data_IF_362242669334
#
_entry.id   IF_362242669334
#
_cell.length_a   1.000
_cell.length_b   1.000
_cell.length_c   1.000
_cell.angle_alpha   90.00
_cell.angle_beta   90.00
_cell.angle_gamma   90.00
#
_symmetry.space_group_name_H-M   'P 1'
#
loop_
_entity.id
_entity.type
_entity.pdbx_description
1 polymer ?
#
# COMPACT_ATOMS: atom_id res chain seq x y z
N UNK A 1 -56.57 24.94 -7.57
CA UNK A 1 -55.84 24.05 -6.73
C UNK A 1 -54.76 23.63 -7.96
N UNK A 2 -53.35 24.29 -8.23
CA UNK A 2 -52.49 23.56 -8.36
C UNK A 2 -51.38 24.37 -8.31
N UNK A 3 -50.39 24.52 -7.19
CA UNK A 3 -49.21 24.73 -7.19
C UNK A 3 -48.50 24.51 -7.44
N UNK A 4 -47.48 25.26 -8.03
CA UNK A 4 -46.40 25.09 -8.78
C UNK A 4 -45.59 24.50 -7.77
N UNK A 5 -44.62 23.38 -7.70
CA UNK A 5 -43.29 23.05 -6.85
C UNK A 5 -42.46 23.64 -7.16
N UNK A 6 -41.52 25.18 -7.09
CA UNK A 6 -41.07 25.22 -7.64
C UNK A 6 -39.87 24.53 -7.12
N UNK A 7 -38.68 24.24 -7.76
CA UNK A 7 -37.32 23.82 -6.78
C UNK A 7 -36.83 24.66 -6.27
N UNK A 8 -36.22 24.58 -5.32
CA UNK A 8 -35.66 24.78 -4.37
C UNK A 8 -33.90 24.66 -5.09
N UNK A 9 -33.46 25.06 -5.95
CA UNK A 9 -31.71 25.23 -6.11
C UNK A 9 -31.51 26.23 -5.47
N UNK A 10 -30.61 26.14 -4.39
CA UNK A 10 -29.67 27.35 -3.93
C UNK A 10 -29.01 27.76 -4.89
N UNK A 11 -28.88 29.33 -5.18
CA UNK A 11 -27.84 29.58 -5.97
C UNK A 11 -26.57 29.19 -5.70
N UNK A 12 -25.96 28.54 -6.88
CA UNK A 12 -24.60 28.44 -6.80
C UNK A 12 -23.82 29.82 -7.15
N UNK A 13 -23.29 30.26 -5.95
CA UNK A 13 -22.22 31.48 -6.84
C UNK A 13 -21.36 31.40 -7.44
N UNK A 14 -21.11 32.23 -8.72
CA UNK A 14 -20.91 32.06 -10.08
C UNK A 14 -19.32 31.80 -10.06
N UNK A 15 -18.83 31.39 -8.55
CA UNK A 15 -17.19 31.02 -8.45
C UNK A 15 -17.27 30.22 -7.41
N UNK A 16 -17.43 29.28 -7.15
CA UNK A 16 -17.60 28.70 -5.13
C UNK A 16 -16.50 27.92 -5.55
N UNK A 17 -15.75 28.15 -4.06
CA UNK A 17 -14.22 27.62 -3.29
C UNK A 17 -14.74 26.00 -2.72
N UNK A 18 -13.88 25.55 -3.50
CA UNK A 18 -14.15 23.75 -2.71
C UNK A 18 -14.57 23.69 -1.24
N UNK A 19 -15.32 22.45 -1.22
CA UNK A 19 -15.91 22.85 0.45
C UNK A 19 -14.97 21.46 0.90
N UNK A 20 -13.89 20.75 0.11
CA UNK A 20 -13.81 19.23 0.74
C UNK A 20 -12.36 19.53 0.10
N UNK A 21 -11.44 18.97 0.54
CA UNK A 21 -9.74 18.93 0.10
C UNK A 21 -9.57 17.08 0.98
N UNK A 22 -9.18 16.29 -0.56
CA UNK A 22 -8.65 15.23 0.09
C UNK A 22 -7.02 15.23 -0.79
N UNK A 23 -6.38 14.84 0.60
CA UNK A 23 -4.90 14.93 0.58
C UNK A 23 -4.38 13.45 0.70
N UNK A 24 -3.78 13.27 -0.21
CA UNK A 24 -2.88 12.09 -0.25
C UNK A 24 -1.52 11.98 -0.87
N UNK A 25 -1.37 11.48 0.68
CA UNK A 25 0.33 12.11 1.24
C UNK A 25 0.82 10.21 0.77
N UNK A 26 2.01 10.02 -0.07
CA UNK A 26 2.32 8.43 -0.25
C UNK A 26 3.50 8.12 0.87
N UNK A 27 3.51 7.18 1.17
CA UNK A 27 4.24 6.33 2.26
C UNK A 27 4.62 6.73 3.15
N UNK A 28 3.43 7.70 4.33
CA UNK A 28 3.91 8.36 5.68
C UNK A 28 2.92 7.11 6.52
N UNK A 29 3.88 6.82 7.76
CA UNK A 29 3.54 6.13 8.55
C UNK A 29 2.68 6.72 9.68
N UNK A 30 1.79 5.96 10.35
CA UNK A 30 0.90 6.39 10.79
C UNK A 30 1.48 6.41 12.32
N UNK A 31 2.75 5.98 12.49
CA UNK A 31 3.79 6.46 13.95
C UNK A 31 4.05 7.70 13.84
N UNK A 32 4.43 8.42 12.59
CA UNK A 32 5.02 9.37 12.51
C UNK A 32 4.28 10.68 12.41
N UNK A 33 3.12 10.61 11.78
CA UNK A 33 2.10 11.39 12.63
C UNK A 33 1.61 11.58 13.85
N UNK A 34 1.74 10.84 14.60
CA UNK A 34 1.35 10.19 15.58
C UNK A 34 2.33 11.40 16.77
N UNK A 35 3.79 10.99 16.45
CA UNK A 35 4.55 11.74 16.93
C UNK A 35 4.77 13.52 16.57
N UNK A 36 4.44 13.77 15.36
CA UNK A 36 4.09 14.92 15.09
C UNK A 36 3.09 15.41 15.71
N UNK A 37 2.19 14.95 16.19
CA UNK A 37 0.75 15.35 17.18
C UNK A 37 0.97 15.31 18.84
N UNK A 38 2.25 14.39 18.62
CA UNK A 38 2.69 14.53 20.22
C UNK A 38 3.39 15.65 20.71
N UNK A 39 4.01 15.81 19.40
CA UNK A 39 5.04 17.54 19.78
C UNK A 39 4.11 18.50 19.57
N UNK A 40 2.79 18.57 19.23
CA UNK A 40 1.90 19.88 19.30
C UNK A 40 0.96 20.23 17.99
N UNK A 41 1.64 19.38 16.53
CA UNK A 41 1.05 19.63 15.48
C UNK A 41 -0.22 18.64 15.06
N UNK A 42 -0.45 19.30 13.93
CA UNK A 42 -2.01 19.15 13.41
C UNK A 42 -2.94 19.29 14.45
N UNK A 43 -3.17 20.13 15.54
CA UNK A 43 -3.98 20.10 16.61
C UNK A 43 -5.48 20.70 15.84
N UNK A 44 -5.73 21.15 14.80
CA UNK A 44 -6.53 21.41 14.19
C UNK A 44 -7.29 20.23 13.50
N UNK A 45 -6.80 18.78 13.95
CA UNK A 45 -7.58 17.98 13.16
C UNK A 45 -7.58 16.86 14.50
N UNK A 46 -8.94 16.17 13.82
CA UNK A 46 -9.30 14.77 15.00
C UNK A 46 -7.98 13.87 14.83
N UNK A 47 -7.81 13.14 16.27
CA UNK A 47 -6.91 12.13 16.15
C UNK A 47 -6.80 11.07 15.01
N UNK A 48 -5.40 10.56 14.51
CA UNK A 48 -5.20 10.23 13.48
C UNK A 48 -6.00 8.96 13.81
N UNK A 49 -6.05 8.30 12.70
CA UNK A 49 -6.92 6.57 12.74
C UNK A 49 -5.73 5.80 11.99
N UNK A 50 -5.69 4.65 12.26
CA UNK A 50 -4.68 3.79 11.51
C UNK A 50 -5.74 3.14 10.08
N UNK A 51 -4.50 3.20 8.88
CA UNK A 51 -5.22 2.66 8.31
C UNK A 51 -4.68 1.34 7.68
N UNK A 52 -5.07 0.41 7.66
CA UNK A 52 -4.42 -1.07 7.39
C UNK A 52 -4.61 -0.58 5.42
N UNK A 53 -3.05 -1.24 5.39
CA UNK A 53 -2.96 -1.13 3.36
C UNK A 53 -3.38 -2.23 2.93
N UNK A 54 -3.46 -2.99 1.42
CA UNK A 54 -3.18 -3.92 0.78
C UNK A 54 -1.97 -5.20 1.28
N UNK A 55 -2.25 -5.99 0.70
CA UNK A 55 -0.99 -7.34 0.73
C UNK A 55 -0.58 -7.55 -0.54
N UNK A 56 0.64 -6.71 -1.21
CA UNK A 56 1.57 -6.50 -0.21
C UNK A 56 0.83 -4.77 -0.46
N UNK A 57 1.89 -4.36 0.49
CA UNK A 57 1.69 -2.66 1.02
C UNK A 57 1.99 -1.56 -0.31
N UNK A 58 1.31 -1.93 -1.02
CA UNK A 58 2.64 -0.58 -2.20
C UNK A 58 1.34 -0.20 -3.02
N UNK A 59 1.92 1.40 -3.23
CA UNK A 59 1.13 2.36 -4.02
C UNK A 59 -0.12 2.19 -5.09
N UNK A 60 0.51 1.05 -5.90
CA UNK A 60 -0.52 0.85 -7.02
C UNK A 60 -2.04 0.16 -6.92
N UNK A 61 -1.61 -1.02 -6.31
CA UNK A 61 -2.72 -1.33 -5.41
C UNK A 61 -3.67 -0.42 -4.42
N UNK A 62 -2.81 0.13 -3.59
CA UNK A 62 -3.35 0.70 -2.54
C UNK A 62 -4.48 1.78 -2.84
N UNK A 63 -3.69 2.97 -3.26
CA UNK A 63 -4.61 3.47 -3.59
C UNK A 63 -5.50 3.40 -4.64
N UNK A 64 -5.46 2.07 -5.89
CA UNK A 64 -6.85 1.68 -6.33
C UNK A 64 -8.03 0.98 -5.55
N UNK A 65 -7.47 0.50 -4.68
CA UNK A 65 -8.36 0.16 -3.54
C UNK A 65 -8.78 1.10 -2.85
N UNK A 66 -8.25 2.48 -1.96
CA UNK A 66 -8.92 3.47 -1.64
C UNK A 66 -9.35 4.04 -2.43
N UNK A 67 -9.23 4.07 -3.88
CA UNK A 67 -10.70 4.91 -4.62
C UNK A 67 -11.48 3.98 -5.55
N UNK A 68 -11.68 2.59 -4.84
CA UNK A 68 -12.69 1.88 -5.61
C UNK A 68 -12.61 1.95 -7.03
N UNK A 69 -11.09 2.19 -7.32
CA UNK A 69 -10.81 1.66 -9.20
C UNK A 69 -10.93 0.02 -9.26
N UNK A 70 -10.49 0.15 -10.30
CA UNK A 70 -10.30 -1.65 -10.83
C UNK A 70 -9.66 -2.00 -10.37
N UNK A 71 -8.93 -3.41 -10.34
CA UNK A 71 -7.44 -3.49 -9.85
C UNK A 71 -7.02 -3.59 -11.60
N UNK A 72 -5.18 -2.85 -10.74
CA UNK A 72 -4.47 -2.62 -11.53
C UNK A 72 -4.10 -3.96 -12.18
N UNK A 73 -3.27 -3.53 -13.52
CA UNK A 73 -2.42 -4.83 -14.47
C UNK A 73 -1.77 -6.09 -13.75
N UNK A 74 -0.82 -5.31 -12.56
CA UNK A 74 -0.27 -5.66 -11.60
C UNK A 74 0.14 -5.44 -10.28
N UNK A 75 0.78 -6.17 -9.84
CA UNK A 75 1.10 -5.24 -8.46
C UNK A 75 2.14 -4.13 -8.23
N UNK A 76 2.61 -3.69 -9.54
CA UNK A 76 3.82 -2.52 -10.19
C UNK A 76 3.21 -2.28 -11.07
N UNK A 77 3.80 -1.42 -11.79
CA UNK A 77 3.84 -0.50 -13.40
C UNK A 77 4.88 -1.89 -14.12
N UNK A 78 5.90 -2.67 -14.06
CA UNK A 78 6.40 -3.74 -14.38
C UNK A 78 5.82 -5.19 -13.66
N UNK A 79 4.89 -5.71 -14.49
CA UNK A 79 4.07 -7.35 -14.01
C UNK A 79 4.33 -7.97 -15.11
N UNK A 80 4.00 -9.49 -14.07
CA UNK A 80 4.29 -10.66 -14.98
C UNK A 80 2.76 -10.56 -15.51
N UNK A 81 2.01 -10.73 -16.91
CA UNK A 81 1.18 -11.12 -17.53
C UNK A 81 1.21 -12.35 -17.35
N UNK A 82 0.11 -13.29 -17.07
CA UNK A 82 -0.50 -14.57 -16.97
C UNK A 82 -0.84 -15.15 -18.47
N UNK A 83 -1.61 -14.06 -18.97
CA UNK A 83 -2.14 -14.13 -20.55
C UNK A 83 -0.79 -14.26 -21.43
N UNK A 84 -0.09 -13.36 -21.27
CA UNK A 84 0.98 -13.12 -22.50
C UNK A 84 2.56 -13.85 -21.85
N UNK A 85 2.44 -15.11 -21.02
CA UNK A 85 3.48 -15.66 -19.72
C UNK A 85 4.29 -14.92 -20.69
N UNK A 86 4.68 -13.28 -20.10
CA UNK A 86 5.63 -12.72 -20.26
C UNK A 86 5.27 -11.13 -19.06
N UNK A 87 6.75 -11.12 -18.39
CA UNK A 87 7.64 -9.79 -17.52
C UNK A 87 6.93 -8.05 -18.39
N UNK A 88 6.22 -7.80 -18.64
CA UNK A 88 5.43 -6.44 -19.17
C UNK A 88 5.83 -5.42 -18.76
N UNK A 89 6.53 -3.94 -19.22
CA UNK A 89 7.05 -3.02 -18.73
C UNK A 89 8.54 -2.98 -19.05
N UNK A 90 8.88 -1.79 -18.39
CA UNK A 90 10.15 -1.14 -18.87
C UNK A 90 10.72 -0.53 -18.35
N UNK A 91 12.17 0.24 -17.99
CA UNK A 91 12.16 1.11 -17.03
C UNK A 91 11.58 2.42 -17.14
N UNK A 92 10.71 2.74 -18.38
CA UNK A 92 10.44 4.01 -18.55
C UNK A 92 8.83 4.00 -18.21
N UNK A 93 8.89 2.71 -18.17
CA UNK A 93 7.12 2.39 -17.43
C UNK A 93 6.80 2.80 -15.89
N UNK A 94 7.88 2.76 -15.34
CA UNK A 94 8.25 2.93 -14.22
C UNK A 94 7.77 4.28 -13.57
N UNK A 95 7.90 5.17 -14.78
CA UNK A 95 7.88 6.83 -14.32
C UNK A 95 6.17 6.88 -15.28
N UNK A 96 5.79 6.43 -15.93
CA UNK A 96 4.42 6.57 -16.14
C UNK A 96 2.97 7.02 -15.23
N UNK A 97 2.42 7.89 -15.80
CA UNK A 97 0.89 7.82 -14.37
C UNK A 97 0.24 7.17 -14.50
N UNK A 98 -0.13 6.76 -13.61
CA UNK A 98 -1.06 5.63 -12.95
C UNK A 98 -2.43 6.17 -13.61
N UNK A 99 -3.94 5.41 -13.51
CA UNK A 99 -4.98 5.20 -13.72
C UNK A 99 -5.36 6.38 -11.94
N UNK A 100 -4.88 6.05 -11.24
CA UNK A 100 -5.33 7.01 -10.13
C UNK A 100 -4.97 8.13 -9.74
N UNK A 101 -3.62 8.87 -10.54
CA UNK A 101 -3.34 9.81 -10.39
C UNK A 101 -4.23 10.76 -11.94
N UNK A 102 -5.10 9.93 -12.59
CA UNK A 102 -5.80 10.82 -13.07
C UNK A 102 -7.32 11.05 -12.66
N UNK A 103 -7.37 10.60 -11.25
CA UNK A 103 -8.54 10.87 -10.48
C UNK A 103 -7.88 12.41 -9.34
N UNK A 104 -6.69 12.70 -9.77
CA UNK A 104 -6.45 13.59 -8.79
C UNK A 104 -6.62 15.23 -9.53
N UNK A 105 -7.33 15.89 -8.65
CA UNK A 105 -7.10 17.29 -9.95
C UNK A 105 -5.51 17.72 -10.09
N UNK A 106 -4.92 17.67 -9.16
CA UNK A 106 -3.42 17.95 -9.22
C UNK A 106 -2.51 16.85 -8.51
N UNK A 107 -1.68 16.33 -9.53
CA UNK A 107 -0.60 15.66 -9.50
C UNK A 107 0.57 16.49 -10.00
N UNK A 108 1.34 16.25 -9.39
CA UNK A 108 2.65 16.90 -10.30
C UNK A 108 3.39 16.09 -11.49
N UNK A 109 3.85 17.05 -12.30
CA UNK A 109 4.28 16.46 -13.41
C UNK A 109 5.14 15.50 -13.41
N UNK A 110 4.74 14.56 -14.11
CA UNK A 110 5.20 12.53 -13.60
C UNK A 110 6.47 12.30 -14.03
N UNK A 111 7.21 12.72 -14.50
CA UNK A 111 8.33 12.02 -15.34
C UNK A 111 9.38 12.78 -14.84
N UNK A 112 9.81 14.25 -14.74
CA UNK A 112 10.83 14.95 -13.96
C UNK A 112 10.81 14.95 -12.66
N UNK A 113 9.41 14.71 -12.26
CA UNK A 113 8.82 15.00 -11.00
C UNK A 113 8.94 13.93 -10.05
N UNK A 114 8.99 12.63 -9.92
CA UNK A 114 9.48 11.80 -9.53
C UNK A 114 10.67 11.27 -9.60
N UNK A 115 11.35 11.48 -10.83
CA UNK A 115 13.04 11.44 -10.87
C UNK A 115 14.02 12.18 -9.99
N UNK A 116 13.15 13.76 -10.02
CA UNK A 116 13.30 14.93 -9.10
C UNK A 116 12.98 14.59 -7.41
N UNK A 117 12.20 13.64 -7.01
CA UNK A 117 12.25 13.90 -6.04
C UNK A 117 12.89 12.90 -5.22
N UNK A 118 13.39 11.74 -6.01
CA UNK A 118 14.15 10.58 -5.06
C UNK A 118 15.98 11.77 -5.60
N UNK A 119 16.13 12.45 -6.71
CA UNK A 119 17.76 13.54 -6.55
C UNK A 119 17.53 14.76 -5.87
N UNK A 120 16.57 15.50 -5.56
CA UNK A 120 16.97 16.54 -4.86
C UNK A 120 14.83 16.67 -3.59
N UNK A 121 15.11 15.44 -2.76
CA UNK A 121 13.55 15.16 -2.21
C UNK A 121 13.08 16.31 -1.59
N UNK A 122 14.07 16.80 -0.49
CA UNK A 122 13.49 18.20 0.07
C UNK A 122 12.82 19.21 -0.91
N UNK A 123 13.43 20.04 -1.23
CA UNK A 123 12.92 20.62 -2.49
C UNK A 123 11.92 20.21 -2.93
N UNK A 124 11.73 19.31 -3.52
CA UNK A 124 10.60 18.61 -4.62
C UNK A 124 9.37 18.42 -3.24
N UNK A 125 9.73 17.62 -1.93
CA UNK A 125 8.34 17.85 -1.32
C UNK A 125 8.18 18.91 -0.25
N UNK A 126 8.95 19.56 -0.34
CA UNK A 126 7.99 21.27 0.60
C UNK A 126 7.65 22.12 -1.17
N UNK A 127 7.96 21.63 -2.31
CA UNK A 127 7.26 22.38 -3.23
C UNK A 127 5.76 22.02 -3.32
N UNK A 128 6.01 20.56 -3.04
CA UNK A 128 4.38 20.16 -2.81
C UNK A 128 3.42 20.93 -2.26
N UNK A 129 4.00 20.88 -1.10
CA UNK A 129 2.97 21.41 0.54
C UNK A 129 2.86 22.62 0.56
N UNK A 130 3.45 23.50 -0.63
CA UNK A 130 3.80 25.08 -0.51
C UNK A 130 2.23 25.28 -1.78
N UNK A 131 2.83 24.55 -2.90
CA UNK A 131 1.85 24.80 -3.97
C UNK A 131 0.40 24.31 -3.73
N UNK A 132 0.45 23.32 -2.71
CA UNK A 132 -1.04 22.80 -2.64
C UNK A 132 -2.22 23.85 -1.87
N UNK A 133 -1.69 24.95 -1.36
CA UNK A 133 -2.38 26.44 -0.32
C UNK A 133 -3.23 26.84 -1.42
N UNK A 134 -2.22 27.34 -2.65
CA UNK A 134 -2.44 28.05 -3.58
C UNK A 134 -3.44 27.09 -4.51
N UNK A 135 -3.06 26.53 -5.17
CA UNK A 135 -4.03 25.54 -5.78
C UNK A 135 -5.47 25.16 -5.19
N UNK A 136 -5.99 24.72 -4.12
CA UNK A 136 -6.66 24.81 -3.25
C UNK A 136 -7.79 26.19 -3.44
N UNK A 137 -7.03 26.97 -3.06
CA UNK A 137 -7.52 28.54 -3.12
C UNK A 137 -8.27 29.29 -4.31
N UNK A 138 -7.34 29.00 -5.49
CA UNK A 138 -7.41 28.93 -6.49
C UNK A 138 -8.51 28.06 -7.41
N UNK A 139 -8.68 26.91 -7.11
CA UNK A 139 -9.64 26.12 -7.59
C UNK A 139 -11.12 26.74 -7.64
N UNK A 140 -11.93 26.45 -8.34
CA UNK A 140 -12.98 27.01 -8.70
C UNK A 140 -14.01 25.75 -9.23
N UNK A 141 -15.53 25.95 -8.89
CA UNK A 141 -16.90 25.13 -9.21
C UNK A 141 -16.28 23.63 -9.08
N UNK A 142 -15.56 23.19 -8.23
CA UNK A 142 -15.35 21.47 -7.71
C UNK A 142 -15.36 21.70 -6.01
N UNK A 143 -16.42 20.58 -5.91
CA UNK A 143 -16.62 20.27 -4.70
C UNK A 143 -16.05 19.64 -3.71
N UNK A 144 -15.11 18.69 -4.28
CA UNK A 144 -13.91 18.23 -3.63
C UNK A 144 -12.66 18.81 -4.95
N UNK A 145 -11.73 18.72 -4.27
CA UNK A 145 -10.24 18.71 -4.56
C UNK A 145 -9.65 17.33 -4.31
N UNK A 146 -8.54 17.25 -4.71
CA UNK A 146 -8.02 15.74 -5.02
C UNK A 146 -6.55 16.06 -4.82
N UNK A 147 -5.32 16.16 -4.16
CA UNK A 147 -4.46 16.59 -4.17
C UNK A 147 -3.03 14.90 -3.78
N UNK A 148 -2.16 14.81 -4.60
CA UNK A 148 -0.90 13.68 -4.26
C UNK A 148 0.34 14.11 -4.51
N UNK A 149 0.45 13.75 -3.26
CA UNK A 149 1.91 14.43 -2.78
C UNK A 149 3.02 13.13 -2.54
N UNK A 150 3.94 12.62 -3.76
CA UNK A 150 4.97 11.74 -3.85
C UNK A 150 5.95 11.91 -3.07
N UNK A 151 5.99 13.08 -2.59
CA UNK A 151 7.57 13.98 -2.02
C UNK A 151 7.98 13.14 -0.72
N UNK A 152 6.58 12.32 0.11
CA UNK A 152 6.84 12.09 1.56
C UNK A 152 8.00 10.63 1.32
N UNK A 153 7.04 9.80 0.18
CA UNK A 153 7.65 8.34 0.58
C UNK A 153 8.89 8.75 0.06
N UNK A 154 9.56 9.51 -1.11
CA UNK A 154 10.75 9.73 -1.89
C UNK A 154 11.89 9.92 -0.88
N UNK A 155 11.38 11.24 0.49
CA UNK A 155 12.75 11.86 0.91
C UNK A 155 12.32 10.57 2.21
N UNK A 156 11.54 9.44 2.50
CA UNK A 156 11.95 8.40 3.60
C UNK A 156 12.73 7.64 2.80
N UNK A 157 13.01 7.08 1.36
CA UNK A 157 13.85 6.83 0.60
C UNK A 157 15.07 6.84 0.69
N UNK A 158 15.09 8.16 0.68
CA UNK A 158 16.35 9.62 0.29
C UNK A 158 16.71 9.58 1.75
N UNK A 159 16.92 9.24 2.79
CA UNK A 159 17.68 10.01 4.56
C UNK A 159 16.90 11.19 5.16
N UNK A 160 15.73 11.32 3.93
CA UNK A 160 15.33 12.74 4.40
C UNK A 160 14.50 12.85 5.76
N UNK A 161 13.92 14.04 6.06
CA UNK A 161 13.67 14.53 7.62
C UNK A 161 11.67 14.51 7.00
N UNK A 162 11.61 13.72 7.47
CA UNK A 162 9.79 13.17 7.65
C UNK A 162 9.41 14.45 8.48
N UNK A 163 10.03 14.39 9.71
CA UNK A 163 9.02 15.47 10.51
C UNK A 163 9.43 16.80 10.07
N UNK A 164 9.95 17.50 9.79
CA UNK A 164 10.54 18.40 8.98
C UNK A 164 9.59 18.41 8.16
N UNK A 165 9.25 17.58 6.99
CA UNK A 165 7.97 17.65 6.22
C UNK A 165 6.33 17.65 6.90
N UNK A 166 6.56 17.09 7.98
CA UNK A 166 5.43 16.96 8.78
C UNK A 166 4.84 18.40 9.23
N UNK A 167 6.27 18.85 9.77
CA UNK A 167 6.45 20.30 10.82
C UNK A 167 5.40 21.36 9.52
N UNK A 168 6.17 21.28 8.50
CA UNK A 168 5.69 22.63 7.45
C UNK A 168 4.60 22.01 6.74
N UNK A 169 3.97 20.59 6.61
CA UNK A 169 2.76 20.69 6.05
C UNK A 169 1.12 20.61 6.96
N UNK A 170 1.72 20.52 8.19
CA UNK A 170 0.89 21.61 8.97
C UNK A 170 0.38 22.66 9.33
N UNK A 171 2.31 23.50 9.63
CA UNK A 171 1.79 24.90 9.24
C UNK A 171 1.12 25.56 8.12
N UNK A 172 1.08 24.54 6.53
CA UNK A 172 0.64 25.24 5.71
C UNK A 172 -0.98 24.74 5.32
N UNK A 173 -1.31 24.01 6.22
CA UNK A 173 -2.95 23.86 5.96
C UNK A 173 -3.83 24.31 7.35
N UNK A 174 -2.74 24.80 8.28
CA UNK A 174 -3.09 25.79 9.17
C UNK A 174 -3.00 26.91 8.32
N UNK A 175 -2.47 27.68 7.47
CA UNK A 175 -2.53 28.54 6.74
C UNK A 175 -4.09 28.38 5.98
N UNK A 176 -4.06 27.08 5.08
CA UNK A 176 -4.98 26.96 4.01
C UNK A 176 -6.71 26.88 5.06
N UNK A 177 -6.89 26.98 6.12
CA UNK A 177 -8.19 26.80 6.78
C UNK A 177 -8.19 28.09 7.30
N UNK A 178 -7.36 28.54 7.81
CA UNK A 178 -7.15 30.18 7.97
C UNK A 178 -8.02 31.20 7.30
N UNK A 179 -7.04 31.17 6.18
CA UNK A 179 -7.36 31.82 4.16
C UNK A 179 -8.60 31.55 4.02
N UNK A 180 -9.01 30.02 3.73
CA UNK A 180 -10.74 29.76 3.75
C UNK A 180 -11.34 30.00 4.44
N UNK A 181 -11.78 30.08 5.90
CA UNK A 181 -12.41 30.72 6.21
C UNK A 181 -12.31 32.12 6.34
N UNK A 182 -11.52 32.70 6.15
CA UNK A 182 -11.48 34.17 6.19
C UNK A 182 -12.08 34.72 4.72
N UNK A 183 -11.82 33.81 3.64
CA UNK A 183 -12.40 34.17 2.21
C UNK A 183 -13.97 33.81 2.17
N UNK A 184 -14.58 33.11 3.23
CA UNK A 184 -15.53 32.40 2.75
C UNK A 184 -16.56 32.26 4.05
N UNK A 185 -16.32 32.79 5.17
CA UNK A 185 -17.09 32.82 6.22
C UNK A 185 -17.26 31.02 7.01
N UNK A 186 -16.95 30.26 6.08
CA UNK A 186 -17.20 28.75 6.10
C UNK A 186 -15.82 27.87 6.93
N UNK A 187 -16.24 26.55 7.02
CA UNK A 187 -14.98 25.37 7.26
C UNK A 187 -14.45 24.83 6.28
N UNK A 188 -13.48 24.79 6.15
CA UNK A 188 -13.05 23.78 4.40
C UNK A 188 -13.00 22.11 5.77
N UNK A 189 -13.65 21.37 5.05
CA UNK A 189 -13.27 20.20 5.24
C UNK A 189 -11.66 19.07 4.74
N UNK A 190 -10.64 18.39 5.53
CA UNK A 190 -9.97 18.05 5.17
C UNK A 190 -9.51 16.98 5.38
N UNK A 191 -9.10 15.89 4.66
CA UNK A 191 -9.26 14.43 5.04
C UNK A 191 -7.57 14.46 4.33
N UNK A 192 -6.92 14.04 5.13
CA UNK A 192 -5.22 13.56 5.24
C UNK A 192 -5.15 12.09 5.62
N UNK A 193 -4.15 11.21 4.33
CA UNK A 193 -4.16 9.94 4.44
C UNK A 193 -3.11 9.58 3.37
N UNK A 194 -2.80 7.98 4.08
CA UNK A 194 -1.18 7.33 3.08
C UNK A 194 -1.86 6.31 2.54
N UNK A 195 -1.32 5.59 1.84
CA UNK A 195 -1.43 4.41 1.08
C UNK A 195 -0.93 3.09 1.79
N UNK A 196 0.39 3.83 2.25
CA UNK A 196 0.84 2.43 3.15
C UNK A 196 2.04 3.63 4.06
N UNK A 197 2.83 2.45 5.35
CA UNK A 197 3.77 3.16 5.81
C UNK A 197 5.36 2.85 5.15
N UNK A 198 5.83 2.96 6.23
CA UNK A 198 7.80 2.72 5.48
C UNK A 198 8.73 2.54 6.73
N UNK A 199 9.02 1.09 6.65
CA UNK A 199 9.63 1.03 7.40
C UNK A 199 11.26 1.18 8.03
N UNK A 200 11.51 2.24 7.21
CA UNK A 200 12.90 3.62 7.69
C UNK A 200 14.31 1.96 8.08
N UNK A 201 14.16 1.16 6.92
CA UNK A 201 15.46 0.24 7.31
C UNK A 201 16.35 0.67 6.02
N UNK A 202 16.71 2.42 6.54
CA UNK A 202 17.86 3.06 5.91
C UNK A 202 19.00 1.74 5.31
N UNK A 203 19.57 1.23 6.50
CA UNK A 203 20.92 0.23 6.14
C UNK A 203 20.23 -1.39 5.51
N UNK A 204 19.19 -1.76 4.98
CA UNK A 204 18.30 -2.42 4.37
C UNK A 204 19.59 -2.83 3.61
N UNK A 205 19.86 -4.65 3.64
CA UNK A 205 20.64 -5.40 2.47
C UNK A 205 19.92 -5.46 1.24
N UNK A 206 20.28 -6.27 0.31
CA UNK A 206 19.47 -6.53 -1.19
C UNK A 206 19.64 -7.95 -0.80
N UNK A 207 17.98 -8.61 -0.76
CA UNK A 207 18.05 -10.02 -1.05
C UNK A 207 18.80 -10.58 -1.72
N UNK A 208 19.33 -11.71 -1.98
CA UNK A 208 20.04 -13.06 -2.66
C UNK A 208 18.78 -13.37 -3.57
N UNK A 209 17.95 -13.12 -3.59
CA UNK A 209 16.76 -13.78 -4.33
C UNK A 209 17.22 -15.10 -5.21
N UNK A 210 18.07 -14.32 -6.23
CA UNK A 210 18.41 -15.05 -7.60
C UNK A 210 19.37 -15.49 -7.19
N UNK A 211 20.26 -15.29 -6.35
CA UNK A 211 21.12 -16.54 -6.41
C UNK A 211 20.68 -17.19 -5.64
N UNK A 212 19.58 -17.68 -4.31
CA UNK A 212 18.92 -18.27 -3.60
C UNK A 212 18.29 -19.29 -4.47
N UNK A 213 17.77 -18.88 -5.14
CA UNK A 213 16.52 -19.41 -5.93
C UNK A 213 17.68 -20.24 -7.25
N UNK A 214 18.79 -19.68 -7.66
CA UNK A 214 20.04 -20.56 -8.68
C UNK A 214 20.62 -21.51 -8.00
N UNK A 215 20.55 -21.26 -6.85
CA UNK A 215 21.58 -22.29 -6.05
C UNK A 215 20.69 -23.78 -5.94
N UNK A 216 19.03 -23.66 -5.85
CA UNK A 216 18.38 -24.43 -6.05
C UNK A 216 17.77 -25.02 -7.15
N UNK A 217 18.40 -24.88 -8.85
CA UNK A 217 18.38 -25.24 -9.85
C UNK A 217 17.18 -24.31 -10.72
N UNK A 218 16.69 -23.08 -9.58
CA UNK A 218 15.39 -22.47 -10.83
C UNK A 218 16.20 -21.18 -11.27
N UNK A 219 15.82 -20.97 -12.16
CA UNK A 219 16.23 -19.44 -13.19
C UNK A 219 15.41 -18.28 -13.46
N UNK A 220 15.84 -17.00 -12.75
CA UNK A 220 14.89 -15.59 -13.43
C UNK A 220 14.64 -15.54 -14.61
N UNK A 221 13.17 -15.50 -15.11
CA UNK A 221 13.32 -15.56 -16.25
C UNK A 221 12.05 -14.02 -16.55
N UNK A 222 11.49 -13.64 -17.66
CA UNK A 222 10.70 -12.83 -18.38
C UNK A 222 9.68 -13.95 -18.76
N UNK A 223 9.81 -15.07 -19.17
CA UNK A 223 8.76 -15.94 -19.45
C UNK A 223 8.79 -17.37 -18.91
N UNK A 224 7.61 -18.27 -18.95
CA UNK A 224 8.04 -19.41 -18.39
C UNK A 224 7.67 -20.28 -18.92
N UNK A 225 8.27 -20.72 -19.40
CA UNK A 225 8.24 -21.90 -20.23
C UNK A 225 8.78 -23.43 -19.70
N UNK A 226 9.98 -23.36 -18.67
CA UNK A 226 9.99 -24.19 -18.17
C UNK A 226 9.50 -24.48 -16.53
N UNK A 227 9.64 -25.69 -16.02
CA UNK A 227 8.98 -25.72 -14.34
C UNK A 227 10.10 -25.54 -13.33
N UNK A 228 11.81 -24.90 -14.02
CA UNK A 228 12.29 -24.38 -13.09
C UNK A 228 12.40 -22.68 -13.39
N UNK A 229 11.51 -22.20 -14.04
CA UNK A 229 11.98 -20.98 -14.32
C UNK A 229 10.69 -20.14 -12.99
N UNK A 230 11.33 -18.85 -12.91
CA UNK A 230 10.86 -18.34 -11.73
C UNK A 230 10.55 -16.65 -12.90
N UNK A 231 9.62 -15.98 -12.45
CA UNK A 231 9.03 -14.53 -12.84
C UNK A 231 8.82 -13.64 -11.77
N UNK A 232 9.76 -13.09 -11.69
CA UNK A 232 9.02 -11.50 -10.42
C UNK A 232 9.60 -10.39 -11.09
N UNK A 233 8.92 -9.58 -10.86
CA UNK A 233 9.42 -8.13 -10.84
C UNK A 233 9.05 -6.87 -10.10
N UNK A 234 9.99 -6.15 -9.42
CA UNK A 234 10.51 -5.39 -8.80
C UNK A 234 10.80 -3.58 -8.93
N UNK A 235 9.41 -2.97 -9.08
CA UNK A 235 9.99 -1.64 -9.60
C UNK A 235 9.99 -0.65 -8.65
N UNK A 236 11.57 -0.26 -8.62
CA UNK A 236 12.10 0.68 -7.33
C UNK A 236 12.58 -0.23 -6.15
N UNK A 237 12.70 0.36 -4.80
CA UNK A 237 12.91 -0.83 -4.11
C UNK A 237 11.99 -0.78 -3.15
N UNK A 238 11.75 -2.31 -2.85
CA UNK A 238 9.96 -2.70 -1.92
C UNK A 238 10.83 -3.86 -0.89
N UNK A 239 9.70 -4.08 -0.08
CA UNK A 239 9.84 -4.95 0.79
C UNK A 239 8.42 -6.08 0.43
N UNK A 240 7.45 -6.31 -0.35
CA UNK A 240 6.43 -6.79 -0.82
C UNK A 240 6.73 -7.33 -2.27
N UNK A 241 6.49 -8.48 -2.68
CA UNK A 241 6.06 -8.73 -4.31
C UNK A 241 5.21 -10.11 -4.37
N UNK A 242 4.97 -10.23 -6.01
CA UNK A 242 4.78 -11.43 -6.65
C UNK A 242 5.51 -11.92 -7.23
N UNK A 243 5.59 -13.88 -7.21
CA UNK A 243 6.35 -14.54 -7.79
C UNK A 243 5.75 -15.68 -8.19
N UNK A 244 5.80 -15.64 -9.68
CA UNK A 244 5.19 -16.47 -10.76
C UNK A 244 6.10 -16.89 -10.85
N UNK A 245 5.66 -19.04 -11.47
CA UNK A 245 6.17 -19.94 -11.79
C UNK A 245 5.12 -21.17 -12.53
N UNK A 246 6.25 -22.08 -12.92
CA UNK A 246 5.21 -23.39 -13.13
C UNK A 246 4.14 -23.25 -12.09
N UNK A 247 2.83 -24.09 -12.76
CA UNK A 247 1.77 -24.36 -11.46
C UNK A 247 2.52 -25.65 -10.70
N UNK A 248 3.33 -26.61 -11.23
CA UNK A 248 3.99 -27.48 -10.08
C UNK A 248 5.24 -27.02 -9.28
N UNK A 249 5.69 -26.20 -9.50
CA UNK A 249 6.69 -25.69 -8.72
C UNK A 249 6.40 -24.67 -7.59
N UNK A 250 5.16 -24.25 -7.75
CA UNK A 250 4.17 -23.06 -6.67
C UNK A 250 5.06 -23.40 -5.05
N UNK A 251 4.81 -24.82 -4.88
CA UNK A 251 4.71 -25.17 -3.18
C UNK A 251 6.52 -25.30 -3.41
N UNK A 252 7.22 -25.48 -4.12
CA UNK A 252 8.75 -25.78 -4.02
C UNK A 252 9.09 -24.70 -3.78
N UNK A 253 9.15 -23.28 -4.79
CA UNK A 253 9.65 -22.20 -4.55
C UNK A 253 9.01 -20.96 -3.65
N UNK A 254 8.06 -21.85 -3.19
CA UNK A 254 7.07 -21.14 -2.02
C UNK A 254 8.02 -21.12 -0.95
N UNK A 255 7.98 -22.37 -0.81
CA UNK A 255 9.15 -22.73 0.72
C UNK A 255 10.46 -22.74 0.63
N UNK A 256 10.95 -22.51 -0.74
CA UNK A 256 12.52 -22.33 -0.81
C UNK A 256 12.94 -21.16 -0.30
N UNK A 257 11.78 -19.77 -0.67
CA UNK A 257 11.41 -18.78 -0.48
C UNK A 257 11.61 -18.19 1.12
N UNK A 258 10.52 -18.82 1.60
CA UNK A 258 10.20 -19.16 3.51
C UNK A 258 11.52 -19.34 4.30
N UNK A 259 12.54 -19.99 3.63
CA UNK A 259 13.47 -20.45 3.93
C UNK A 259 14.79 -19.54 4.43
N UNK A 260 14.56 -19.05 3.20
CA UNK A 260 15.23 -17.33 3.35
C UNK A 260 15.26 -16.54 4.33
N UNK A 261 16.43 -16.16 4.79
CA UNK A 261 16.79 -15.30 6.30
C UNK A 261 16.22 -13.68 5.88
N UNK A 262 15.90 -13.54 4.11
CA UNK A 262 15.65 -12.12 4.16
C UNK A 262 14.50 -12.16 3.91
N UNK A 263 13.68 -13.35 3.59
CA UNK A 263 11.97 -13.69 3.85
C UNK A 263 11.75 -13.50 4.90
N UNK A 264 10.61 -12.35 5.40
CA UNK A 264 10.04 -12.56 6.68
C UNK A 264 8.64 -13.42 6.18
N UNK A 265 7.49 -13.10 5.76
CA UNK A 265 6.08 -13.99 5.16
C UNK A 265 6.52 -14.83 3.62
N UNK A 266 6.00 -15.85 3.63
CA UNK A 266 5.51 -16.00 1.98
C UNK A 266 4.11 -16.74 2.28
N UNK A 267 3.17 -16.07 1.28
CA UNK A 267 1.83 -16.91 1.19
C UNK A 267 1.68 -17.26 0.16
N UNK A 268 1.27 -18.37 -0.21
CA UNK A 268 0.97 -19.13 -1.32
C UNK A 268 -0.53 -19.05 -2.15
N UNK A 269 -1.36 -19.18 -3.11
CA UNK A 269 -2.58 -19.60 -3.26
C UNK A 269 -2.84 -21.44 -3.91
N UNK A 270 -3.68 -22.41 -3.03
CA UNK A 270 -3.39 -23.39 -3.03
C UNK A 270 -4.49 -23.93 -3.99
N UNK A 271 -5.74 -23.09 -3.91
CA UNK A 271 -7.00 -22.59 -4.19
C UNK A 271 -7.72 -21.58 -4.10
N UNK A 272 -8.41 -21.12 -5.07
CA UNK A 272 -9.77 -20.06 -4.46
C UNK A 272 -9.91 -19.61 -3.15
N UNK A 273 -9.89 -20.78 -2.17
CA UNK A 273 -10.43 -21.02 -1.19
C UNK A 273 -9.26 -21.14 0.54
N UNK A 274 -8.53 -21.48 -0.51
CA UNK A 274 -6.99 -21.94 0.52
C UNK A 274 -5.62 -21.31 0.57
N UNK A 275 -5.32 -20.70 0.85
CA UNK A 275 -4.10 -20.32 1.37
C UNK A 275 -3.30 -20.29 2.06
N UNK A 276 -1.71 -20.82 2.16
CA UNK A 276 -0.96 -21.24 2.95
C UNK A 276 0.25 -20.10 3.32
N UNK A 277 0.52 -19.77 4.70
CA UNK A 277 1.24 -18.99 5.32
C UNK A 277 2.23 -19.26 5.60
N UNK A 278 3.36 -19.42 5.71
CA UNK A 278 4.91 -19.66 5.78
C UNK A 278 5.73 -18.26 6.31
N UNK A 279 6.58 -18.72 7.77
CA UNK A 279 7.52 -18.05 8.19
C UNK A 279 8.54 -18.73 8.61
N UNK A 280 9.40 -17.72 8.90
CA UNK A 280 10.68 -19.13 9.53
C UNK A 280 11.08 -18.07 10.59
N UNK A 281 11.46 -18.33 11.82
CA UNK A 281 12.02 -17.35 12.75
C UNK A 281 13.57 -18.13 12.86
N UNK A 282 13.91 -18.64 11.76
CA UNK A 282 15.18 -19.45 12.28
C UNK A 282 15.54 -20.66 11.29
N UNK A 283 16.66 -21.12 11.37
CA UNK A 283 16.93 -22.55 10.35
C UNK A 283 16.52 -23.42 11.38
N UNK A 284 15.12 -24.47 10.29
CA UNK A 284 14.61 -25.24 10.87
C UNK A 284 13.32 -25.07 11.58
N UNK A 285 12.70 -23.52 12.04
CA UNK A 285 11.95 -23.25 12.47
C UNK A 285 10.65 -22.64 11.83
N UNK A 286 10.26 -23.42 11.13
CA UNK A 286 9.06 -23.68 9.98
C UNK A 286 7.80 -22.78 10.77
N UNK A 287 7.11 -21.93 10.91
CA UNK A 287 5.90 -21.86 11.09
C UNK A 287 5.00 -21.82 9.38
N UNK A 288 3.87 -22.74 9.98
CA UNK A 288 2.54 -23.15 8.73
C UNK A 288 1.47 -22.47 9.39
N UNK A 289 0.67 -21.86 8.69
CA UNK A 289 -0.47 -21.38 9.08
C UNK A 289 -1.67 -21.81 7.55
N UNK A 290 -2.62 -21.73 7.54
CA UNK A 290 -3.97 -21.60 6.46
C UNK A 290 -4.75 -20.69 6.49
N UNK A 291 -4.88 -19.77 5.87
CA UNK A 291 -6.16 -18.95 5.31
C UNK A 291 -6.95 -19.81 4.44
N UNK A 292 -8.60 -19.67 5.00
CA UNK A 292 -9.53 -20.10 4.11
C UNK A 292 -10.56 -19.06 4.01
N UNK A 293 -10.61 -19.20 2.69
CA UNK A 293 -12.07 -18.39 2.30
C UNK A 293 -12.78 -18.81 2.06
N UNK A 294 -14.45 -18.64 2.82
CA UNK A 294 -15.72 -18.95 1.63
C UNK A 294 -16.82 -17.85 1.61
N UNK A 295 -17.63 -17.93 0.51
CA UNK A 295 -18.36 -17.06 0.36
C UNK A 295 -19.89 -17.24 0.54
N UNK A 296 -20.82 -16.01 1.69
CA UNK A 296 -22.07 -16.68 2.00
C UNK A 296 -22.83 -15.95 1.65
N UNK A 297 -24.01 -15.76 0.83
CA UNK A 297 -25.16 -14.75 0.65
C UNK A 297 -24.25 -13.41 0.46
N UNK A 298 -23.21 -13.32 -0.57
CA UNK A 298 -22.28 -12.46 -1.28
C UNK A 298 -21.65 -12.06 -0.36
N UNK A 299 -21.07 -12.13 0.72
CA UNK A 299 -20.44 -11.64 1.69
C UNK A 299 -19.12 -12.98 1.79
N UNK A 300 -17.76 -12.07 1.60
CA UNK A 300 -16.91 -12.99 1.95
C UNK A 300 -16.91 -13.26 3.41
N UNK A 301 -16.46 -14.35 3.69
CA UNK A 301 -15.93 -14.94 5.38
C UNK A 301 -14.49 -15.33 5.45
N UNK A 302 -13.68 -15.71 6.37
CA UNK A 302 -12.31 -15.89 6.44
C UNK A 302 -11.98 -16.59 7.84
N UNK A 303 -11.55 -17.78 8.05
CA UNK A 303 -11.04 -18.67 8.75
C UNK A 303 -9.33 -18.75 9.09
N UNK A 304 -8.59 -18.58 10.21
CA UNK A 304 -7.17 -18.62 10.14
C UNK A 304 -7.26 -20.16 11.05
N UNK A 305 -6.14 -20.67 10.39
CA UNK A 305 -5.59 -21.89 11.74
C UNK A 305 -4.51 -21.96 11.67
N UNK A 306 -3.78 -21.61 12.56
CA UNK A 306 -2.19 -22.21 13.15
C UNK A 306 -1.51 -23.72 13.06
N UNK A 307 -1.03 -24.00 11.92
CA UNK A 307 -0.86 -25.41 11.62
C UNK A 307 0.36 -26.60 12.22
N UNK A 308 1.48 -25.36 12.30
CA UNK A 308 2.64 -25.42 13.04
C UNK A 308 2.93 -23.98 13.35
N UNK A 309 3.09 -23.43 14.79
CA UNK A 309 3.25 -22.34 15.20
C UNK A 309 1.95 -21.37 14.79
N UNK A 310 2.30 -20.14 14.99
CA UNK A 310 1.66 -18.67 14.41
C UNK A 310 2.65 -17.71 13.93
N UNK A 311 2.76 -18.12 12.40
CA UNK A 311 3.21 -17.36 11.72
C UNK A 311 2.65 -15.85 11.42
N UNK A 312 1.19 -15.64 11.95
CA UNK A 312 0.84 -14.24 11.88
C UNK A 312 0.76 -13.57 13.04
N UNK A 313 1.00 -14.28 14.07
CA UNK A 313 0.20 -13.82 15.70
C UNK A 313 -0.38 -13.79 16.05
N UNK A 314 -1.77 -14.55 15.15
CA UNK A 314 -3.20 -14.29 15.78
C UNK A 314 -3.63 -14.85 16.59
N UNK A 315 -3.18 -16.41 16.74
CA UNK A 315 -3.99 -16.95 17.72
C UNK A 315 -4.40 -16.57 18.65
N UNK A 316 -3.70 -15.39 20.14
CA UNK A 316 -4.44 -14.78 21.05
C UNK A 316 -5.78 -14.00 20.11
N UNK A 317 -5.82 -13.29 18.88
CA UNK A 317 -7.00 -12.61 18.41
C UNK A 317 -8.10 -13.77 18.00
N UNK A 318 -7.83 -14.76 17.51
CA UNK A 318 -9.16 -16.12 17.41
C UNK A 318 -9.48 -16.24 18.42
N UNK A 319 -8.67 -17.00 19.81
CA UNK A 319 -9.29 -16.94 20.83
C UNK A 319 -10.31 -15.96 21.64
N UNK A 320 -9.71 -14.55 21.40
CA UNK A 320 -10.93 -13.29 21.75
C UNK A 320 -12.24 -13.42 20.31
N UNK A 321 -11.73 -13.86 19.50
CA UNK A 321 -12.93 -13.70 18.30
C UNK A 321 -14.16 -14.55 18.84
N UNK A 322 -14.00 -16.04 18.87
CA UNK A 322 -14.12 -17.40 19.27
C UNK A 322 -15.20 -17.00 21.26
N UNK A 323 -14.28 -16.45 21.71
CA UNK A 323 -14.81 -15.77 23.39
C UNK A 323 -16.24 -14.55 23.24
N UNK A 324 -15.78 -14.17 21.88
CA UNK A 324 -16.88 -12.62 21.72
C UNK A 324 -17.90 -13.29 20.77
N UNK A 325 -17.55 -14.59 20.35
CA UNK A 325 -19.06 -15.38 19.29
C UNK A 325 -19.13 -14.79 17.94
N UNK A 326 -18.04 -13.86 17.20
CA UNK A 326 -17.69 -13.40 16.23
C UNK A 326 -17.44 -14.53 15.42
N UNK A 327 -17.20 -15.81 15.42
CA UNK A 327 -16.43 -17.18 14.92
C UNK A 327 -17.48 -17.99 14.73
N UNK A 328 -18.35 -18.07 13.38
CA UNK A 328 -18.93 -19.48 13.16
C UNK A 328 -18.73 -20.60 13.91
N UNK A 329 -19.73 -21.92 13.51
CA UNK A 329 -19.31 -23.06 14.15
C UNK A 329 -18.33 -23.20 13.37
N UNK A 330 -17.90 -23.14 12.20
CA UNK A 330 -16.94 -23.47 11.67
C UNK A 330 -15.09 -23.00 11.55
N UNK A 331 -15.51 -21.75 12.47
CA UNK A 331 -14.34 -20.66 12.45
C UNK A 331 -14.05 -19.96 11.84
N UNK A 332 -15.26 -19.16 10.87
CA UNK A 332 -15.19 -18.38 10.21
C UNK A 332 -16.06 -16.64 10.55
N UNK A 333 -14.88 -15.59 9.94
CA UNK A 333 -15.47 -14.50 10.69
C UNK A 333 -16.30 -13.47 9.38
N UNK A 334 -16.26 -12.17 9.55
CA UNK A 334 -16.06 -10.95 8.14
C UNK A 334 -15.17 -10.61 8.69
N UNK A 335 -14.54 -9.51 7.37
CA UNK A 335 -13.72 -8.74 6.90
C UNK A 335 -14.04 -7.88 8.32
N UNK A 336 -15.05 -7.24 9.03
CA UNK A 336 -15.59 -6.43 10.02
C UNK A 336 -14.65 -7.01 11.35
N UNK A 337 -14.52 -8.11 11.32
CA UNK A 337 -14.73 -8.81 12.68
C UNK A 337 -12.60 -8.93 12.62
N UNK A 338 -12.57 -9.41 11.84
CA UNK A 338 -10.94 -9.36 11.65
C UNK A 338 -10.25 -8.02 11.48
N UNK A 339 -11.39 -6.75 10.95
CA UNK A 339 -10.42 -5.19 11.07
C UNK A 339 -10.57 -5.34 13.13
N UNK A 340 -11.96 -5.18 14.04
CA UNK A 340 -12.15 -5.09 15.11
C UNK A 340 -10.89 -5.69 16.09
N UNK A 341 -10.67 -6.80 15.55
CA UNK A 341 -10.09 -7.93 16.75
C UNK A 341 -8.71 -8.00 16.21
N UNK A 342 -7.64 -7.26 15.12
CA UNK A 342 -6.24 -7.50 14.71
C UNK A 342 -6.00 -6.12 14.26
N UNK A 343 -6.41 -4.88 14.07
CA UNK A 343 -6.10 -4.00 13.92
C UNK A 343 -4.69 -3.63 14.55
N UNK A 344 -4.78 -4.30 15.74
CA UNK A 344 -3.39 -3.70 16.40
C UNK A 344 -2.23 -4.81 16.16
N UNK A 345 -2.31 -6.25 15.53
CA UNK A 345 -1.83 -6.82 15.74
C UNK A 345 -0.52 -7.00 14.78
N UNK A 346 1.02 -7.28 14.75
CA UNK A 346 2.06 -7.40 14.01
C UNK A 346 1.21 -7.19 12.64
N UNK A 347 0.75 -8.12 12.42
CA UNK A 347 -0.02 -8.83 10.84
C UNK A 347 -1.64 -8.54 10.83
N UNK A 348 -1.88 -7.02 10.58
CA UNK A 348 -3.50 -6.65 10.83
C UNK A 348 -4.14 -7.17 9.75
N UNK A 349 -4.96 -7.57 10.16
CA UNK A 349 -6.24 -8.06 9.12
C UNK A 349 -5.79 -8.81 8.02
N UNK A 350 -4.73 -9.89 8.31
CA UNK A 350 -3.90 -10.26 7.87
C UNK A 350 -5.04 -11.53 6.17
N UNK A 351 -5.44 -12.17 7.17
CA UNK A 351 -6.25 -13.35 6.48
C UNK A 351 -7.41 -12.61 5.50
N UNK A 352 -8.22 -11.49 5.57
CA UNK A 352 -8.69 -10.97 4.20
C UNK A 352 -7.57 -10.09 3.19
N UNK A 353 -6.52 -9.62 3.94
CA UNK A 353 -5.76 -9.33 2.76
C UNK A 353 -5.01 -10.38 1.95
N UNK A 354 -4.60 -11.14 2.69
CA UNK A 354 -4.06 -12.42 1.79
C UNK A 354 -4.58 -13.08 0.44
N UNK A 355 -5.93 -13.15 1.08
CA UNK A 355 -6.94 -13.09 -0.02
C UNK A 355 -7.17 -12.20 -0.99
N UNK A 356 -6.92 -11.27 -0.83
CA UNK A 356 -7.22 -9.94 -1.74
C UNK A 356 -5.85 -9.64 -2.46
N UNK A 357 -4.97 -9.88 -1.88
CA UNK A 357 -3.39 -10.27 -2.65
C UNK A 357 -3.65 -11.03 -3.50
N UNK A 358 -3.77 -12.38 -3.48
CA UNK A 358 -3.96 -13.40 -4.56
C UNK A 358 -5.34 -13.61 -5.46
N UNK A 359 -6.40 -12.62 -5.16
CA UNK A 359 -7.34 -13.07 -6.03
C UNK A 359 -7.80 -11.35 -6.79
N UNK A 360 -7.78 -10.57 -6.40
CA UNK A 360 -8.33 -9.32 -6.73
C UNK A 360 -7.65 -7.94 -6.53
N UNK A 361 -6.34 -8.35 -6.16
CA UNK A 361 -5.64 -6.96 -5.90
C UNK A 361 -4.84 -6.34 -6.89
N UNK A 362 -5.05 -7.25 -8.13
CA UNK A 362 -4.52 -7.16 -9.57
C UNK A 362 -5.32 -7.98 -10.30
N UNK A 363 -5.07 -7.86 -12.00
CA UNK A 363 -5.29 -8.25 -13.26
C UNK A 363 -4.50 -9.81 -13.49
N UNK A 364 -3.43 -10.03 -13.06
CA UNK A 364 -2.76 -10.81 -12.81
C UNK A 364 -2.03 -11.14 -11.62
N UNK A 365 -3.22 -11.64 -10.57
CA UNK A 365 -2.41 -12.06 -9.21
C UNK A 365 -1.43 -13.25 -9.23
N UNK A 366 -0.36 -13.20 -8.67
CA UNK A 366 0.45 -14.14 -8.35
C UNK A 366 0.31 -15.63 -7.52
N UNK A 367 0.51 -16.71 -7.62
CA UNK A 367 0.68 -17.69 -6.84
C UNK A 367 1.60 -17.71 -5.86
N UNK A 368 2.55 -17.27 -5.48
CA UNK A 368 3.22 -16.34 -4.24
C UNK A 368 3.58 -15.00 -4.47
N UNK A 369 2.65 -14.46 -2.84
CA UNK A 369 3.37 -13.35 -2.34
C UNK A 369 4.73 -13.16 -1.29
N UNK A 370 5.25 -12.67 -1.21
CA UNK A 370 6.44 -12.59 -0.08
C UNK A 370 6.57 -10.52 0.06
N UNK A 371 6.71 -10.89 1.50
CA UNK A 371 7.22 -10.35 2.30
C UNK A 371 8.58 -10.37 2.69
N UNK A 372 9.40 -9.55 2.89
CA UNK A 372 10.95 -9.41 3.40
C UNK A 372 10.63 -8.78 4.81
N UNK A 373 12.13 -9.22 5.03
CA UNK A 373 12.45 -8.98 6.51
C UNK A 373 12.86 -7.58 6.82
N UNK A 374 12.26 -6.39 7.77
CA UNK A 374 12.76 -5.24 7.90
C UNK A 374 14.29 -4.90 7.54
N UNK A 375 15.10 -6.07 7.93
CA UNK A 375 16.41 -5.73 7.86
C UNK A 375 17.05 -5.94 6.24
N UNK A 376 15.92 -6.28 4.88
CA UNK A 376 16.32 -6.57 3.48
C UNK A 376 15.40 -5.48 2.87
N UNK A 377 15.75 -5.51 1.73
CA UNK A 377 14.86 -4.80 1.08
C UNK A 377 15.12 -5.58 -0.88
N UNK A 378 14.18 -5.38 -1.82
CA UNK A 378 14.66 -6.01 -3.18
C UNK A 378 14.00 -4.87 -4.37
N UNK A 379 15.31 -4.57 -5.41
CA UNK A 379 14.99 -3.78 -6.08
C UNK A 379 16.09 -4.02 -7.14
N UNK A 380 15.72 -2.73 -8.07
CA UNK A 380 16.98 -2.38 -9.19
C UNK A 380 17.92 -1.11 -9.30
N UNK A 381 19.21 -1.34 -8.88
CA UNK A 381 20.48 -1.13 -8.32
C UNK A 381 20.34 0.63 -8.57
N UNK A 382 19.18 0.99 -9.82
CA UNK A 382 19.65 2.83 -9.77
C UNK A 382 19.33 3.32 -8.70
N UNK A 383 17.97 3.33 -8.02
CA UNK A 383 18.10 3.73 -6.74
C UNK A 383 18.60 3.46 -5.75
N UNK A 384 19.18 2.26 -5.59
CA UNK A 384 20.26 2.28 -4.40
C UNK A 384 21.32 3.18 -4.95
N UNK A 385 21.93 2.77 -6.08
CA UNK A 385 23.25 3.56 -5.85
C UNK A 385 23.41 5.23 -6.18
N UNK A 386 21.64 6.11 -6.59
CA UNK A 386 21.11 7.45 -5.93
C UNK A 386 21.68 7.34 -4.17
N UNK A 387 21.44 6.22 -3.56
CA UNK A 387 21.32 6.61 -1.93
C UNK A 387 22.71 6.22 -1.47
N UNK A 388 23.41 5.30 -2.07
CA UNK A 388 24.72 5.29 -1.52
C UNK A 388 25.86 6.17 -2.25
N UNK A 389 25.46 7.13 -2.76
CA UNK A 389 26.26 8.53 -3.31
C UNK A 389 26.00 9.91 -2.00
N UNK A 390 24.60 10.23 -1.80
CA UNK A 390 24.75 11.03 -0.59
C UNK A 390 25.21 10.59 0.49
N UNK A 391 26.24 11.41 1.12
CA UNK A 391 27.43 11.63 2.15
C UNK A 391 26.02 11.24 3.16
#
# INVERSE_FOLDING_TARGET
MLAGCASFQRPVPAEALPRRVVLALDGIDYRDVMEARQRGRFAAFHPPARLVSTFPSISDIAWHAIFGLYPPAGYQRVYYSARHNAVLGDALSAISPIEYEERMDYAFDTKFHHLGAYLISWPVARREVNTDVDLVLGTRNRETVYLYNVGPDALQHTRGDVHRYLDHLDERLTELLTRYRERTGRELEVIVLSDHGHNRAREAEFAPLVEALAAHGFESARSIARANQVAFSVDGVTTGFGVFCAPDSVARVASLLAGMPAVDVVTQRVNDSLFTVMRHDGPGELRLGAVRRRRVAGEDRYRYTSERGDPLELDSAVLRMRAAGVLDADGYATTSSWVQFTAGAPYPVAPPRIVHGHLSATRNPAPILVSIHDTFRVGLGLVSVANRLRP
#
